data_IF_631276130304
#
_entry.id   IF_631276130304
#
_cell.length_a   1.000
_cell.length_b   1.000
_cell.length_c   1.000
_cell.angle_alpha   90.00
_cell.angle_beta   90.00
_cell.angle_gamma   90.00
#
_symmetry.space_group_name_H-M   'P 1'
#
loop_
_entity.id
_entity.type
_entity.pdbx_description
1 polymer ?
#
# COMPACT_ATOMS: atom_id res chain seq x y z
N UNK A 1 -1.10 -9.18 33.00
CA UNK A 1 -1.35 -7.94 31.88
C UNK A 1 -0.92 -8.31 31.01
N UNK A 2 -1.26 -8.76 29.50
CA UNK A 2 -1.00 -8.72 28.47
C UNK A 2 -1.01 -7.75 27.58
N UNK A 3 -0.36 -6.76 26.82
CA UNK A 3 -0.16 -6.46 25.40
C UNK A 3 -0.16 -6.85 24.57
N UNK A 4 -0.93 -6.61 22.96
CA UNK A 4 -0.95 -7.25 21.93
C UNK A 4 -0.78 -6.25 20.94
N UNK A 5 0.56 -5.84 20.09
CA UNK A 5 0.48 -5.39 19.27
C UNK A 5 0.18 -5.97 18.19
N UNK A 6 -0.41 -5.23 16.72
CA UNK A 6 -0.99 -5.47 16.02
C UNK A 6 -1.80 -4.73 14.96
N UNK A 7 -2.19 -5.75 14.34
CA UNK A 7 -3.42 -5.49 13.16
C UNK A 7 -4.77 -5.98 13.72
N UNK A 8 -5.54 -5.99 12.90
CA UNK A 8 -6.92 -6.92 12.50
C UNK A 8 -6.73 -8.39 13.16
N UNK A 9 -5.91 -8.97 12.97
CA UNK A 9 -5.65 -10.44 13.01
C UNK A 9 -5.60 -10.39 14.46
N UNK A 10 -4.30 -9.82 14.53
CA UNK A 10 -3.80 -9.96 16.09
C UNK A 10 -5.07 -9.51 17.24
N UNK A 11 -5.65 -8.26 16.89
CA UNK A 11 -6.86 -7.83 17.54
C UNK A 11 -7.77 -9.00 17.95
N UNK A 12 -8.17 -9.36 16.54
CA UNK A 12 -8.85 -10.26 16.85
C UNK A 12 -8.20 -11.34 17.61
N UNK A 13 -7.32 -11.95 17.71
CA UNK A 13 -6.84 -12.82 18.75
C UNK A 13 -6.77 -12.46 20.09
N UNK A 14 -6.24 -11.21 20.36
CA UNK A 14 -6.92 -10.64 21.90
C UNK A 14 -7.75 -11.15 22.31
N UNK A 15 -9.02 -10.73 21.47
CA UNK A 15 -10.37 -10.78 22.24
C UNK A 15 -10.55 -12.04 22.43
N UNK A 16 -10.14 -13.14 21.63
CA UNK A 16 -10.10 -14.76 22.24
C UNK A 16 -9.51 -15.08 22.92
N UNK A 17 -8.31 -14.26 23.44
CA UNK A 17 -7.78 -14.46 24.69
C UNK A 17 -8.37 -14.15 25.77
N UNK A 18 -8.85 -13.05 26.07
CA UNK A 18 -9.72 -12.06 26.53
C UNK A 18 -10.92 -12.93 27.16
N UNK A 19 -11.25 -13.09 26.06
CA UNK A 19 -13.01 -14.21 26.59
C UNK A 19 -12.28 -15.56 27.00
N UNK A 20 -11.27 -16.10 27.09
CA UNK A 20 -10.86 -17.35 27.46
C UNK A 20 -10.63 -17.37 29.17
N UNK A 21 -9.91 -16.05 29.09
CA UNK A 21 -9.54 -15.18 30.16
C UNK A 21 -10.21 -15.25 31.72
N UNK A 22 -11.93 -14.43 30.98
CA UNK A 22 -13.71 -14.32 31.29
C UNK A 22 -13.81 -15.81 31.78
N UNK A 23 -13.83 -16.55 30.89
CA UNK A 23 -14.24 -17.57 30.92
C UNK A 23 -13.76 -18.55 31.65
N UNK A 24 -12.41 -18.45 32.34
CA UNK A 24 -11.92 -19.26 33.67
C UNK A 24 -11.59 -18.13 34.96
N UNK A 25 -12.23 -16.85 35.01
CA UNK A 25 -12.15 -16.23 35.72
C UNK A 25 -11.12 -15.72 36.05
N UNK A 26 -9.59 -15.73 35.20
CA UNK A 26 -9.06 -15.33 34.88
C UNK A 26 -8.66 -13.94 35.49
N UNK A 27 -7.88 -13.33 36.46
CA UNK A 27 -7.31 -11.83 36.88
C UNK A 27 -6.36 -11.13 35.92
N UNK A 28 -6.63 -11.57 34.75
CA UNK A 28 -5.81 -10.89 33.60
C UNK A 28 -6.33 -9.65 32.65
N UNK A 29 -5.76 -8.55 32.34
CA UNK A 29 -6.23 -7.27 31.67
C UNK A 29 -5.29 -7.70 30.01
N UNK A 30 -6.03 -7.85 29.22
CA UNK A 30 -5.45 -7.57 27.52
C UNK A 30 -5.63 -6.62 27.34
N UNK A 31 -4.71 -5.69 26.76
CA UNK A 31 -4.48 -4.30 26.58
C UNK A 31 -4.21 -4.40 24.55
N UNK A 32 -5.05 -3.79 24.16
CA UNK A 32 -4.44 -3.97 22.60
C UNK A 32 -3.99 -2.63 22.24
N UNK A 33 -2.65 -2.82 21.32
CA UNK A 33 -2.07 -1.76 21.27
C UNK A 33 -1.66 -1.88 19.40
N UNK A 34 -2.94 -0.77 18.44
CA UNK A 34 -2.92 -1.06 17.13
C UNK A 34 -1.46 -0.63 16.11
N UNK A 35 -1.64 -1.65 15.77
CA UNK A 35 -0.24 -1.38 14.90
C UNK A 35 -0.46 -1.82 13.22
N UNK A 36 -1.33 -0.39 12.48
CA UNK A 36 -0.93 -0.77 10.85
C UNK A 36 -0.11 0.38 10.50
N UNK A 37 0.63 -0.18 9.59
CA UNK A 37 1.43 1.07 8.51
C UNK A 37 0.65 2.10 7.87
N UNK A 38 -0.01 0.86 7.30
CA UNK A 38 -1.37 1.75 6.27
C UNK A 38 -2.41 3.03 6.51
N UNK A 39 -2.18 3.25 8.71
CA UNK A 39 -3.14 3.77 8.90
C UNK A 39 -4.31 3.96 8.59
N UNK A 40 -5.16 2.59 8.12
CA UNK A 40 -6.46 2.29 8.07
C UNK A 40 -7.27 1.74 9.21
N UNK A 41 -7.18 2.33 10.60
CA UNK A 41 -8.19 2.04 11.99
C UNK A 41 -8.43 2.95 11.74
N UNK A 42 -10.10 2.46 11.66
CA UNK A 42 -11.31 3.41 12.21
C UNK A 42 -10.83 3.95 13.57
N UNK A 43 -11.48 5.15 13.62
CA UNK A 43 -11.56 6.38 14.93
C UNK A 43 -10.45 6.46 15.31
N UNK A 44 -9.02 6.12 14.56
CA UNK A 44 -7.72 6.68 14.87
C UNK A 44 -7.54 7.29 13.69
N UNK A 45 -6.83 8.83 13.81
CA UNK A 45 -6.38 9.58 12.77
C UNK A 45 -5.22 9.48 12.21
N UNK A 46 -4.31 8.70 13.41
CA UNK A 46 -2.72 8.37 13.01
C UNK A 46 -2.24 7.11 13.72
N UNK A 47 -1.59 6.02 12.94
CA UNK A 47 -1.39 5.30 13.83
C UNK A 47 0.32 5.24 13.92
N UNK A 48 0.92 4.63 14.38
CA UNK A 48 2.60 4.88 14.80
C UNK A 48 3.11 3.85 13.33
N UNK A 49 4.38 4.77 13.12
CA UNK A 49 5.00 4.01 11.61
C UNK A 49 4.81 4.34 10.79
N UNK A 50 3.44 4.83 10.45
CA UNK A 50 2.54 5.76 9.07
C UNK A 50 3.64 6.89 8.82
N UNK A 51 3.58 7.84 9.66
CA UNK A 51 4.64 9.11 8.97
C UNK A 51 6.20 8.72 8.50
N UNK A 52 6.38 7.76 9.47
CA UNK A 52 8.28 7.23 9.05
C UNK A 52 7.91 6.61 7.85
N UNK A 53 6.61 5.83 7.31
CA UNK A 53 6.64 5.01 5.90
C UNK A 53 6.60 5.98 5.18
N UNK A 54 5.72 7.27 5.07
CA UNK A 54 5.38 7.97 4.15
C UNK A 54 6.76 8.75 4.17
N UNK A 55 7.76 9.30 4.75
CA UNK A 55 9.10 9.75 4.80
C UNK A 55 10.05 9.03 3.85
N UNK A 56 10.55 7.34 4.65
CA UNK A 56 10.73 6.69 3.51
C UNK A 56 10.00 6.31 2.27
N UNK A 57 9.06 6.18 1.88
CA UNK A 57 8.29 6.06 0.82
C UNK A 57 8.46 7.30 -0.31
N UNK A 58 8.71 8.90 0.04
CA UNK A 58 9.49 9.94 -0.51
C UNK A 58 11.03 9.85 -1.09
N UNK A 59 11.58 9.14 0.07
CA UNK A 59 13.41 8.70 -0.46
C UNK A 59 13.03 7.90 -1.39
N UNK A 60 12.42 6.70 -1.95
CA UNK A 60 11.96 5.73 -2.85
C UNK A 60 11.42 6.32 -4.45
N UNK A 61 10.48 7.40 -3.87
CA UNK A 61 9.94 8.38 -5.16
C UNK A 61 10.95 8.76 -5.53
N UNK A 62 11.88 10.26 -5.34
CA UNK A 62 12.86 10.64 -5.54
C UNK A 62 14.12 9.48 -6.42
N UNK A 63 14.17 8.15 -5.84
CA UNK A 63 15.43 7.88 -6.16
C UNK A 63 14.96 7.57 -7.74
N UNK A 64 13.24 7.08 -7.66
CA UNK A 64 12.64 6.37 -9.34
C UNK A 64 12.42 7.64 -10.20
N UNK A 65 12.35 8.84 -9.46
CA UNK A 65 12.12 10.25 -10.29
C UNK A 65 13.41 10.38 -10.72
N UNK A 66 14.57 10.61 -10.66
CA UNK A 66 16.18 10.67 -11.25
C UNK A 66 16.64 9.91 -11.86
N UNK A 67 15.85 8.32 -11.52
CA UNK A 67 16.21 7.54 -12.32
C UNK A 67 15.54 7.56 -14.08
N UNK A 68 14.02 8.02 -13.90
CA UNK A 68 13.59 8.35 -14.78
C UNK A 68 13.48 9.25 -15.17
N UNK A 69 14.02 10.40 -14.88
CA UNK A 69 14.86 11.93 -15.82
C UNK A 69 16.11 11.42 -15.92
N UNK A 70 16.76 10.24 -16.04
CA UNK A 70 18.55 10.01 -16.36
C UNK A 70 17.99 9.49 -18.18
N UNK A 71 16.99 8.67 -18.59
CA UNK A 71 16.80 7.91 -19.21
C UNK A 71 15.84 8.59 -20.49
N UNK A 72 16.10 8.29 -21.33
CA UNK A 72 15.66 8.86 -22.51
C UNK A 72 13.94 8.04 -22.84
N UNK A 73 12.89 8.66 -22.43
CA UNK A 73 11.50 8.06 -22.31
C UNK A 73 11.58 7.13 -21.62
N UNK A 74 12.47 7.43 -19.99
CA UNK A 74 12.62 6.62 -18.41
C UNK A 74 10.67 7.05 -17.98
N UNK A 75 10.52 5.67 -17.33
CA UNK A 75 9.92 5.92 -16.67
C UNK A 75 9.84 4.74 -15.01
N UNK A 76 9.51 5.63 -13.85
CA UNK A 76 10.22 5.13 -12.82
C UNK A 76 9.12 4.51 -12.31
N UNK A 77 8.59 2.92 -11.52
CA UNK A 77 7.66 3.02 -11.13
C UNK A 77 8.13 2.31 -9.75
N UNK A 78 7.12 2.95 -8.50
CA UNK A 78 7.57 2.71 -7.47
C UNK A 78 6.32 2.07 -6.54
N UNK A 79 6.31 0.55 -5.97
CA UNK A 79 5.51 -0.25 -5.72
C UNK A 79 5.38 0.46 -4.04
N UNK A 80 4.59 1.09 -3.39
CA UNK A 80 4.15 1.54 -2.13
C UNK A 80 3.34 0.50 -1.61
N UNK A 81 3.43 0.29 0.42
CA UNK A 81 2.52 -0.38 0.64
C UNK A 81 1.08 0.56 0.68
N UNK A 82 -0.13 0.39 1.11
CA UNK A 82 -1.13 0.12 1.22
C UNK A 82 -1.92 -1.26 0.43
N UNK A 83 -2.68 -1.88 1.36
CA UNK A 83 -3.38 -3.43 0.90
C UNK A 83 -4.82 -2.64 0.66
N UNK A 84 -5.46 -2.50 1.60
CA UNK A 84 -6.48 -1.92 1.82
C UNK A 84 -7.12 -0.26 1.70
N UNK A 85 -5.63 0.13 1.73
CA UNK A 85 -5.69 1.69 1.63
C UNK A 85 -4.96 2.64 0.78
N UNK A 86 -4.73 3.89 0.06
CA UNK A 86 -3.78 4.05 -0.30
C UNK A 86 -2.99 5.09 0.39
N UNK A 87 -3.41 5.18 2.32
CA UNK A 87 -3.04 6.53 2.04
C UNK A 87 -1.66 7.10 2.34
N UNK A 88 -0.20 5.65 2.31
CA UNK A 88 0.82 6.07 2.12
C UNK A 88 1.32 6.08 0.34
N UNK A 89 0.50 5.83 0.01
CA UNK A 89 1.04 5.47 -1.61
C UNK A 89 0.19 7.69 -1.99
N UNK A 90 -0.48 7.75 -1.31
CA UNK A 90 -1.29 9.48 -1.94
C UNK A 90 -0.33 10.57 -1.22
N UNK A 91 0.06 10.14 0.63
CA UNK A 91 0.67 11.43 0.83
C UNK A 91 1.80 11.21 0.67
N UNK A 92 2.50 9.94 0.06
CA UNK A 92 4.02 10.46 -0.74
C UNK A 92 3.85 10.99 -1.62
N UNK A 93 3.23 10.89 -2.67
CA UNK A 93 2.69 11.57 -3.79
C UNK A 93 2.53 13.08 -3.85
N UNK A 94 1.56 13.00 -3.10
CA UNK A 94 1.40 14.54 -2.76
C UNK A 94 3.07 15.70 -1.94
N UNK A 95 3.53 14.61 -1.07
CA UNK A 95 4.36 15.53 -0.26
C UNK A 95 6.00 15.63 -1.47
N UNK A 96 6.36 14.69 -2.22
CA UNK A 96 7.28 14.51 -3.13
C UNK A 96 7.12 15.46 -4.31
N UNK A 97 6.16 15.53 -4.69
CA UNK A 97 5.66 16.34 -6.11
C UNK A 97 6.02 15.86 -7.21
N UNK A 98 6.55 14.92 -7.04
CA UNK A 98 7.23 14.23 -8.19
C UNK A 98 6.58 13.01 -9.06
N UNK A 99 5.39 12.43 -8.44
CA UNK A 99 4.75 11.26 -9.04
C UNK A 99 3.77 12.00 -10.00
N UNK A 100 3.50 11.58 -11.35
CA UNK A 100 2.86 11.61 -12.73
C UNK A 100 1.62 10.74 -12.41
N UNK A 101 1.01 9.63 -11.90
CA UNK A 101 0.10 9.21 -12.04
C UNK A 101 0.57 8.23 -10.49
N UNK A 102 -0.52 8.26 -9.34
CA UNK A 102 -1.29 7.70 -8.01
C UNK A 102 -1.77 6.79 -8.60
N UNK A 103 -1.86 5.50 -8.42
CA UNK A 103 -2.66 4.51 -7.98
C UNK A 103 -2.84 3.70 -7.16
N UNK A 104 -3.86 3.79 -6.30
CA UNK A 104 -4.55 3.47 -4.97
C UNK A 104 -5.53 2.43 -5.14
N UNK A 105 -6.17 1.64 -4.07
CA UNK A 105 -7.27 0.82 -4.02
C UNK A 105 -8.46 0.98 -4.32
N UNK A 106 -8.48 2.56 -4.04
CA UNK A 106 -9.89 2.86 -3.64
C UNK A 106 -10.67 3.08 -5.30
N UNK A 107 -9.53 3.34 -6.28
CA UNK A 107 -9.97 4.32 -7.50
C UNK A 107 -9.77 2.90 -8.35
N UNK A 108 -10.86 2.29 -8.88
CA UNK A 108 -10.67 1.65 -10.13
C UNK A 108 -10.04 2.30 -11.10
N UNK A 109 -9.18 1.40 -11.95
CA UNK A 109 -8.36 1.77 -13.13
C UNK A 109 -8.23 0.74 -14.46
N UNK A 110 -8.10 1.04 -15.75
CA UNK A 110 -7.47 0.28 -16.50
C UNK A 110 -6.57 0.64 -17.43
N UNK A 111 -5.43 -0.35 -17.00
CA UNK A 111 -3.95 -0.29 -17.69
C UNK A 111 -3.94 -0.13 -19.06
N UNK A 112 -4.94 -0.81 -20.16
CA UNK A 112 -4.86 -0.30 -21.67
C UNK A 112 -6.27 0.01 -21.78
N UNK A 113 -6.19 0.33 -23.12
CA UNK A 113 -7.58 1.10 -23.64
C UNK A 113 -7.49 2.65 -23.81
N UNK A 114 -8.62 3.42 -24.59
CA UNK A 114 -8.47 5.01 -24.73
C UNK A 114 -8.43 5.91 -23.84
N UNK A 115 -8.93 5.69 -22.46
CA UNK A 115 -8.45 6.20 -21.19
C UNK A 115 -7.65 5.54 -20.08
N UNK A 116 -7.21 4.39 -20.60
CA UNK A 116 -5.72 3.72 -19.54
C UNK A 116 -4.94 4.14 -19.46
N UNK A 117 -3.89 3.92 -17.83
CA UNK A 117 -2.88 3.83 -17.98
C UNK A 117 -1.74 4.40 -18.77
N UNK A 118 -1.36 3.27 -19.50
CA UNK A 118 -0.56 3.13 -20.28
C UNK A 118 -0.46 4.10 -21.08
N UNK A 119 -1.89 4.96 -22.08
CA UNK A 119 -2.17 5.80 -22.99
C UNK A 119 -1.83 7.30 -22.26
N UNK A 120 -1.91 7.52 -20.85
CA UNK A 120 -2.07 8.20 -20.18
C UNK A 120 -0.58 8.87 -20.32
N UNK A 121 0.68 7.19 -19.83
CA UNK A 121 2.25 7.72 -20.00
C UNK A 121 2.89 8.42 -20.85
N UNK A 122 2.42 7.39 -22.30
CA UNK A 122 2.49 7.85 -23.78
C UNK A 122 2.75 9.13 -23.71
N UNK A 123 1.57 9.64 -23.57
CA UNK A 123 0.91 11.37 -23.40
C UNK A 123 2.07 11.93 -22.41
N UNK A 124 2.40 11.43 -21.60
CA UNK A 124 3.38 12.08 -20.54
C UNK A 124 4.52 11.91 -20.95
N UNK A 125 4.89 10.75 -21.66
CA UNK A 125 6.56 10.75 -22.43
C UNK A 125 6.95 11.74 -23.29
N UNK A 126 5.57 12.03 -24.40
CA UNK A 126 5.73 12.69 -24.98
C UNK A 126 5.84 14.50 -24.95
N UNK A 127 5.02 14.58 -23.94
CA UNK A 127 5.30 16.28 -23.16
C UNK A 127 6.26 16.22 -22.60
N UNK A 128 6.69 15.74 -21.71
CA UNK A 128 7.77 15.78 -20.31
C UNK A 128 8.93 15.09 -20.66
N UNK A 129 9.02 13.97 -21.46
CA UNK A 129 10.34 13.35 -21.76
C UNK A 129 10.47 11.81 -20.51
N UNK A 130 9.98 11.94 -19.90
CA UNK A 130 9.57 11.20 -18.52
C UNK A 130 8.43 11.04 -17.63
N UNK A 131 8.27 10.16 -16.76
CA UNK A 131 6.98 9.72 -15.86
C UNK A 131 7.52 9.31 -14.56
N UNK A 132 6.75 9.01 -13.14
CA UNK A 132 7.00 8.46 -12.66
C UNK A 132 5.32 8.02 -12.21
N UNK A 133 5.79 6.72 -11.59
CA UNK A 133 3.92 5.97 -11.39
C UNK A 133 4.20 5.36 -9.74
N UNK A 134 3.19 6.03 -8.80
CA UNK A 134 3.46 5.62 -7.48
C UNK A 134 2.35 4.59 -8.05
N UNK A 135 2.67 3.33 -7.08
CA UNK A 135 1.27 2.09 -6.96
C UNK A 135 1.68 1.58 -5.71
N UNK A 136 0.00 1.48 -4.75
CA UNK A 136 -0.27 1.06 -3.58
C UNK A 136 -0.19 -0.09 -4.07
N UNK A 137 0.54 -1.70 -3.27
CA UNK A 137 0.40 -2.79 -3.56
C UNK A 137 -1.51 -3.46 -3.83
N UNK A 138 -2.38 -3.39 -2.91
CA UNK A 138 -3.68 -3.35 -2.86
C UNK A 138 -3.98 -2.97 -4.97
N UNK A 139 -4.02 -1.93 -5.48
CA UNK A 139 -4.54 -1.25 -6.66
C UNK A 139 -4.02 -2.41 -7.46
N UNK A 140 -5.39 -2.29 -8.40
CA UNK A 140 -5.29 -3.18 -10.02
C UNK A 140 -5.25 -4.66 -9.47
N UNK A 141 -5.40 -5.39 -8.18
CA UNK A 141 -5.65 -7.02 -8.11
C UNK A 141 -6.44 -7.29 -8.78
N UNK A 142 -7.51 -6.62 -9.73
CA UNK A 142 -8.31 -7.24 -10.65
C UNK A 142 -7.90 -7.47 -11.59
N UNK A 143 -6.41 -7.03 -12.21
CA UNK A 143 -5.65 -7.22 -13.24
C UNK A 143 -5.02 -7.95 -13.03
N UNK A 144 -4.27 -8.59 -12.21
CA UNK A 144 -3.86 -9.81 -12.17
C UNK A 144 -4.45 -11.62 -11.68
N UNK A 145 -3.75 -12.39 -12.34
CA UNK A 145 -4.42 -13.62 -11.68
C UNK A 145 -4.56 -14.17 -10.40
N UNK A 146 -5.74 -13.88 -10.16
CA UNK A 146 -6.08 -14.87 -8.54
C UNK A 146 -5.52 -15.97 -8.23
N UNK A 147 -4.65 -16.17 -7.11
CA UNK A 147 -4.21 -17.33 -7.14
C UNK A 147 -4.97 -18.07 -6.00
N UNK A 148 -5.81 -17.55 -5.47
CA UNK A 148 -6.58 -17.57 -4.12
C UNK A 148 -5.85 -17.78 -2.88
N UNK A 149 -4.07 -18.38 -3.21
CA UNK A 149 -3.24 -18.14 -1.80
C UNK A 149 -3.48 -17.71 -0.88
N UNK A 150 -3.03 -18.35 0.08
CA UNK A 150 -3.12 -17.66 1.42
C UNK A 150 -2.29 -17.66 2.24
N UNK A 151 -1.63 -17.08 2.77
CA UNK A 151 -1.03 -16.75 4.30
C UNK A 151 -0.73 -17.96 5.55
N UNK A 152 -0.05 -17.66 6.02
CA UNK A 152 -0.47 -18.43 7.35
C UNK A 152 -1.87 -18.31 8.69
N UNK A 153 -2.09 -16.81 8.44
CA UNK A 153 -2.81 -16.16 9.18
C UNK A 153 -4.03 -16.31 8.51
N UNK A 154 -4.30 -16.77 7.24
CA UNK A 154 -5.51 -16.96 6.04
C UNK A 154 -5.79 -15.60 5.41
N UNK A 155 -5.01 -14.66 4.95
CA UNK A 155 -4.99 -13.46 4.97
C UNK A 155 -4.57 -14.10 2.88
N UNK A 156 -5.01 -13.39 1.79
CA UNK A 156 -5.23 -13.49 0.88
C UNK A 156 -3.69 -13.00 0.09
N UNK A 157 -2.87 -14.05 -0.48
CA UNK A 157 -1.49 -13.42 -0.77
C UNK A 157 -1.89 -12.75 -2.24
N UNK A 158 -1.56 -11.23 -2.75
CA UNK A 158 -1.76 -10.16 -3.48
C UNK A 158 -0.71 -10.50 -4.69
N UNK A 159 -0.61 -10.38 -5.85
CA UNK A 159 0.25 -10.37 -6.87
C UNK A 159 1.05 -9.56 -6.74
N UNK A 160 1.73 -9.25 -7.45
CA UNK A 160 2.86 -8.13 -7.57
C UNK A 160 2.42 -7.31 -9.29
N UNK A 161 2.05 -6.18 -8.48
CA UNK A 161 1.22 -5.46 -9.60
C UNK A 161 2.47 -3.95 -9.90
N UNK A 162 3.29 -3.93 -9.05
CA UNK A 162 4.49 -3.68 -9.55
C UNK A 162 5.41 -4.32 -10.58
N UNK A 163 5.78 -5.05 -10.64
CA UNK A 163 6.13 -6.34 -11.74
C UNK A 163 5.25 -6.25 -12.70
N UNK A 164 3.79 -6.66 -12.60
CA UNK A 164 2.71 -6.59 -13.56
C UNK A 164 2.63 -5.50 -14.76
N UNK A 165 3.23 -3.73 -13.94
CA UNK A 165 2.81 -3.06 -14.70
C UNK A 165 4.33 -2.76 -15.55
N UNK A 166 5.47 -3.06 -14.86
CA UNK A 166 6.96 -3.08 -15.25
C UNK A 166 6.98 -4.05 -16.90
N UNK A 167 5.97 -4.64 -17.06
CA UNK A 167 6.02 -5.63 -17.90
C UNK A 167 4.94 -5.63 -19.16
N UNK A 168 4.11 -4.56 -18.82
CA UNK A 168 3.35 -4.18 -19.85
C UNK A 168 3.65 -2.87 -20.76
#
# INVERSE_FOLDING_TARGET
MIFVLGGNGTHAGANAIHNECCKRQLKVSVIGVPKTIDNDILLMDKTFGFDTAVEEAQRAINSAYIEAHSAYHGIGVVKLMGRSSGFIAMQASLSSGQVDVCLIPEVPFNLHGPHGVLRHLQYLLEMKGSAVVCVAEGAGQNLLQNTNAKDASGNIVFGDIGVYIQQE
#
